data_IF_362038339723
#
_entry.id   IF_362038339723
#
_cell.length_a   1.000
_cell.length_b   1.000
_cell.length_c   1.000
_cell.angle_alpha   90.00
_cell.angle_beta   90.00
_cell.angle_gamma   90.00
#
_symmetry.space_group_name_H-M   'P 1'
#
loop_
_entity.id
_entity.type
_entity.pdbx_description
1 polymer ?
#
# COMPACT_ATOMS: atom_id res chain seq x y z
N UNK A 1 -7.63 8.33 -31.01
CA UNK A 1 -8.60 7.50 -31.04
C UNK A 1 -8.69 5.97 -30.70
N UNK A 2 -7.64 5.27 -29.33
CA UNK A 2 -7.22 4.41 -29.44
C UNK A 2 -8.09 3.62 -28.54
N UNK A 3 -8.36 2.53 -29.44
CA UNK A 3 -9.19 1.78 -28.79
C UNK A 3 -9.48 1.08 -27.89
N UNK A 4 -10.11 0.96 -26.92
CA UNK A 4 -10.05 0.50 -25.31
C UNK A 4 -9.88 -1.32 -25.98
N UNK A 5 -8.54 -2.10 -25.84
CA UNK A 5 -8.98 -3.51 -25.35
C UNK A 5 -9.35 -3.76 -23.93
N UNK A 6 -10.66 -4.62 -24.49
CA UNK A 6 -11.70 -4.92 -23.71
C UNK A 6 -11.26 -5.49 -22.17
N UNK A 7 -10.59 -4.45 -21.16
CA UNK A 7 -10.35 -4.93 -19.90
C UNK A 7 -11.61 -5.30 -19.17
N UNK A 8 -11.57 -6.74 -18.81
CA UNK A 8 -12.95 -7.43 -17.86
C UNK A 8 -12.85 -6.93 -16.12
N UNK A 9 -11.69 -6.85 -16.00
CA UNK A 9 -11.45 -6.48 -14.55
C UNK A 9 -10.88 -5.39 -14.07
N UNK A 10 -10.76 -4.92 -14.86
CA UNK A 10 -10.36 -3.03 -14.97
C UNK A 10 -10.88 -2.30 -15.82
N UNK A 11 -10.52 -0.69 -15.76
CA UNK A 11 -10.82 -0.04 -16.60
C UNK A 11 -9.67 1.26 -16.63
N UNK A 12 -9.14 1.73 -18.03
CA UNK A 12 -8.50 2.45 -17.82
C UNK A 12 -8.61 3.29 -19.16
N UNK A 13 -8.75 4.53 -18.40
CA UNK A 13 -9.75 5.88 -19.24
C UNK A 13 -8.64 6.78 -19.41
N UNK A 14 -8.07 7.24 -20.00
CA UNK A 14 -6.49 8.22 -20.42
C UNK A 14 -7.56 9.49 -20.78
N UNK A 15 -7.14 10.42 -20.17
CA UNK A 15 -7.48 12.09 -20.35
C UNK A 15 -6.37 13.01 -19.63
N UNK A 16 -5.99 13.82 -20.98
CA UNK A 16 -5.17 15.22 -20.39
C UNK A 16 -3.61 14.81 -19.65
N UNK A 17 -3.35 13.67 -20.59
CA UNK A 17 -1.65 12.67 -20.07
C UNK A 17 -1.95 12.15 -18.86
N UNK A 18 -3.35 12.34 -18.17
CA UNK A 18 -3.50 11.46 -17.09
C UNK A 18 -3.64 9.79 -17.63
N UNK A 19 -3.26 8.68 -17.14
CA UNK A 19 -3.98 6.92 -16.90
C UNK A 19 -5.06 6.63 -15.75
N UNK A 20 -6.17 6.84 -15.70
CA UNK A 20 -6.62 6.66 -14.81
C UNK A 20 -7.13 4.67 -14.96
N UNK A 21 -6.55 3.83 -14.20
CA UNK A 21 -6.20 2.65 -14.22
C UNK A 21 -7.57 2.49 -12.59
N UNK A 22 -8.67 1.62 -13.24
CA UNK A 22 -9.55 1.85 -11.69
C UNK A 22 -10.02 0.09 -11.46
N UNK A 23 -9.87 -0.38 -10.60
CA UNK A 23 -9.94 -1.61 -10.34
C UNK A 23 -11.17 -1.82 -10.14
N UNK A 24 -11.71 -3.27 -11.09
CA UNK A 24 -13.33 -2.93 -11.62
C UNK A 24 -14.52 -4.41 -11.03
N UNK A 25 -14.22 -4.60 -9.96
CA UNK A 25 -14.92 -6.10 -9.33
C UNK A 25 -16.16 -5.74 -7.99
N UNK A 26 -16.77 -4.13 -8.08
CA UNK A 26 -17.36 -3.71 -6.56
C UNK A 26 -17.91 -4.64 -5.68
N UNK A 27 -18.80 -5.28 -6.73
CA UNK A 27 -19.52 -6.23 -5.92
C UNK A 27 -18.94 -6.80 -5.08
N UNK A 28 -17.27 -7.50 -5.54
CA UNK A 28 -16.29 -8.08 -4.43
C UNK A 28 -15.26 -7.55 -3.92
N UNK A 29 -15.62 -6.39 -3.72
CA UNK A 29 -14.90 -5.05 -3.06
C UNK A 29 -13.27 -4.72 -4.15
N UNK A 30 -13.43 -5.30 -5.01
CA UNK A 30 -12.57 -5.39 -6.50
C UNK A 30 -10.90 -6.24 -5.82
N UNK A 31 -11.44 -7.56 -5.17
CA UNK A 31 -10.87 -8.38 -4.82
C UNK A 31 -9.94 -9.20 -6.16
N UNK A 32 -8.84 -9.56 -5.69
CA UNK A 32 -7.41 -9.74 -6.73
C UNK A 32 -7.52 -10.93 -7.18
N UNK A 33 -7.58 -11.21 -8.61
CA UNK A 33 -7.34 -12.52 -9.45
C UNK A 33 -5.95 -12.35 -10.21
N UNK A 34 -5.81 -13.49 -10.70
CA UNK A 34 -4.96 -13.55 -12.18
C UNK A 34 -5.51 -13.12 -13.16
N UNK A 35 -6.79 -13.14 -13.36
CA UNK A 35 -6.84 -12.10 -14.47
C UNK A 35 -6.94 -10.49 -14.24
N UNK A 36 -7.54 -9.89 -12.86
CA UNK A 36 -6.51 -8.77 -12.82
C UNK A 36 -5.52 -8.65 -12.95
N UNK A 37 -4.35 -9.27 -12.30
CA UNK A 37 -2.81 -9.61 -12.43
C UNK A 37 -2.36 -9.09 -14.35
N UNK A 38 -3.04 -10.00 -15.01
CA UNK A 38 -2.52 -9.71 -16.37
C UNK A 38 -3.30 -8.70 -16.90
N UNK A 39 -4.21 -8.23 -17.02
CA UNK A 39 -4.85 -6.74 -17.34
C UNK A 39 -3.99 -5.61 -16.53
N UNK A 40 -3.84 -5.58 -15.71
CA UNK A 40 -2.88 -4.55 -14.92
C UNK A 40 -1.35 -4.42 -15.31
N UNK A 41 -0.88 -5.54 -15.75
CA UNK A 41 -0.14 -5.56 -16.50
C UNK A 41 0.41 -4.86 -17.81
N UNK A 42 -0.99 -5.31 -18.46
CA UNK A 42 -0.73 -5.22 -19.93
C UNK A 42 -1.43 -3.82 -20.22
N UNK A 43 -2.72 -3.33 -18.93
CA UNK A 43 -2.52 -1.55 -18.64
C UNK A 43 -1.34 -0.76 -18.65
N UNK A 44 -0.15 -1.32 -17.84
CA UNK A 44 1.01 -0.76 -17.53
C UNK A 44 1.65 -0.45 -18.17
N UNK A 45 2.01 -1.76 -19.16
CA UNK A 45 2.91 -1.65 -20.53
C UNK A 45 2.34 -0.63 -21.79
N UNK A 46 1.19 -0.88 -21.85
CA UNK A 46 0.27 0.07 -22.61
C UNK A 46 0.75 1.76 -22.73
N UNK A 47 0.24 2.03 -20.85
CA UNK A 47 0.94 3.38 -20.32
C UNK A 47 2.69 3.64 -20.74
N UNK A 48 3.17 2.94 -19.93
CA UNK A 48 4.67 2.80 -20.60
C UNK A 48 5.28 3.12 -22.19
N UNK A 49 4.11 2.42 -23.18
CA UNK A 49 4.80 2.86 -24.78
C UNK A 49 4.04 3.62 -25.01
N UNK A 50 2.68 4.81 -24.31
CA UNK A 50 2.38 5.72 -24.67
C UNK A 50 2.87 7.00 -24.34
N UNK A 51 3.70 7.48 -24.74
CA UNK A 51 4.20 9.00 -25.16
C UNK A 51 3.24 10.04 -24.19
N UNK A 52 2.18 10.10 -25.00
CA UNK A 52 1.14 10.66 -24.23
C UNK A 52 0.80 10.65 -22.66
N UNK A 53 1.23 9.61 -22.39
CA UNK A 53 0.80 9.22 -21.20
C UNK A 53 2.05 9.90 -20.23
N UNK A 54 1.91 11.07 -18.78
CA UNK A 54 2.61 11.47 -18.20
C UNK A 54 2.47 10.81 -16.93
N UNK A 55 1.57 10.32 -16.10
CA UNK A 55 1.38 9.56 -14.80
C UNK A 55 -0.01 8.76 -15.07
N UNK A 56 0.23 7.63 -14.09
CA UNK A 56 -0.48 6.54 -13.93
C UNK A 56 -1.35 6.88 -12.54
N UNK A 57 -2.58 6.42 -12.61
CA UNK A 57 -3.15 7.16 -10.97
C UNK A 57 -4.06 5.33 -11.09
N UNK A 58 -3.69 4.76 -9.84
CA UNK A 58 -4.19 3.78 -9.76
C UNK A 58 -5.63 3.61 -8.78
N UNK A 59 -7.14 3.25 -8.71
CA UNK A 59 -7.93 3.43 -7.93
C UNK A 59 -8.45 2.49 -8.01
N UNK A 60 -9.94 2.28 -6.69
CA UNK A 60 -10.50 1.18 -6.78
C UNK A 60 -12.21 1.26 -7.34
N UNK A 61 -13.16 0.71 -7.99
CA UNK A 61 -14.49 1.66 -8.11
C UNK A 61 -15.03 1.03 -6.92
N UNK A 62 -16.39 2.12 -6.99
CA UNK A 62 -17.50 1.87 -5.71
C UNK A 62 -17.06 2.05 -4.49
N UNK A 63 -17.33 1.01 -3.42
CA UNK A 63 -16.24 1.46 -1.78
C UNK A 63 -14.56 1.10 -1.05
N UNK A 64 -14.46 0.34 -1.90
CA UNK A 64 -13.10 -0.30 -1.65
C UNK A 64 -11.86 0.26 -2.64
N UNK A 65 -10.84 -0.06 -2.12
CA UNK A 65 -9.55 0.03 -3.20
C UNK A 65 -9.58 -1.46 -3.50
N UNK A 66 -9.34 -2.35 -2.65
CA UNK A 66 -9.37 -3.70 -2.91
C UNK A 66 -9.12 -4.30 -1.71
N UNK A 67 -10.11 -5.33 -1.11
CA UNK A 67 -9.95 -6.46 -0.48
C UNK A 67 -8.94 -7.31 -0.17
N UNK A 68 -8.47 -7.85 -0.65
CA UNK A 68 -7.05 -8.71 -1.18
C UNK A 68 -7.51 -9.85 -2.18
N UNK A 69 -6.69 -10.66 -1.95
CA UNK A 69 -7.15 -11.73 -2.51
C UNK A 69 -8.59 -12.42 -2.87
N UNK A 70 -8.69 -12.49 -4.01
CA UNK A 70 -10.00 -13.44 -4.42
C UNK A 70 -10.37 -14.86 -3.87
N UNK A 71 -11.25 -14.83 -2.42
CA UNK A 71 -11.43 -16.00 -1.54
C UNK A 71 -12.43 -17.08 -1.87
N UNK A 72 -12.97 -17.25 -3.42
CA UNK A 72 -13.82 -17.49 -3.87
C UNK A 72 -13.36 -19.27 -3.60
N UNK A 73 -12.76 -19.18 -3.76
CA UNK A 73 -12.22 -21.21 -3.83
C UNK A 73 -12.20 -21.44 -2.33
N UNK A 74 -12.17 -20.58 -1.09
CA UNK A 74 -12.05 -20.65 0.22
C UNK A 74 -10.76 -21.78 0.29
N UNK A 75 -10.15 -22.08 0.97
CA UNK A 75 -8.78 -22.69 1.30
C UNK A 75 -8.17 -22.76 0.18
N UNK A 76 -8.56 -23.53 -0.90
CA UNK A 76 -7.92 -24.00 -2.18
C UNK A 76 -7.27 -22.74 -2.86
N UNK A 77 -7.59 -21.54 -2.34
CA UNK A 77 -6.98 -19.45 -2.62
C UNK A 77 -5.34 -19.98 -2.57
N UNK A 78 -4.88 -20.89 -1.38
CA UNK A 78 -3.76 -21.05 -1.18
C UNK A 78 -2.66 -21.73 -0.98
N UNK A 79 -3.58 -22.86 -1.91
CA UNK A 79 -3.04 -24.39 -1.43
C UNK A 79 -1.91 -24.30 -2.99
N UNK A 80 -0.29 -24.36 -2.56
CA UNK A 80 0.59 -24.62 -3.62
C UNK A 80 0.16 -26.00 -4.50
N UNK A 81 -0.65 -27.14 -3.89
CA UNK A 81 -0.82 -28.27 -4.61
C UNK A 81 -1.93 -28.10 -5.72
N UNK A 82 -2.22 -27.13 -5.40
CA UNK A 82 -3.99 -26.96 -6.44
C UNK A 82 -3.44 -26.87 -7.87
N UNK A 83 -3.33 -28.06 -8.79
CA UNK A 83 -3.27 -27.38 -9.97
C UNK A 83 -4.64 -26.22 -10.94
N UNK A 84 -5.10 -26.10 -10.32
CA UNK A 84 -6.16 -24.95 -11.16
C UNK A 84 -4.98 -23.65 -10.13
N UNK A 85 -4.57 -23.47 -9.33
CA UNK A 85 -3.88 -22.42 -9.03
C UNK A 85 -2.78 -22.13 -9.63
N UNK A 86 -2.16 -23.37 -10.08
CA UNK A 86 -0.71 -23.78 -10.99
C UNK A 86 -0.92 -23.08 -12.25
N UNK A 87 -1.96 -23.26 -12.96
CA UNK A 87 -2.66 -23.24 -13.74
C UNK A 87 -2.74 -21.79 -14.24
N UNK A 88 -3.62 -21.08 -13.22
CA UNK A 88 -3.50 -19.76 -13.21
C UNK A 88 -2.24 -18.91 -13.50
N UNK A 89 -1.63 -19.26 -12.62
CA UNK A 89 -0.11 -18.56 -12.48
C UNK A 89 0.54 -18.76 -13.23
N UNK A 90 0.32 -19.50 -14.39
CA UNK A 90 1.06 -20.01 -15.70
C UNK A 90 0.98 -18.99 -16.33
N UNK A 91 2.46 -18.72 -16.67
CA UNK A 91 2.79 -17.33 -17.74
C UNK A 91 3.35 -15.83 -16.51
N UNK A 92 3.26 -16.28 -14.87
CA UNK A 92 4.01 -15.15 -14.44
C UNK A 92 5.12 -15.06 -14.31
N UNK A 93 5.50 -16.45 -14.72
CA UNK A 93 7.31 -16.60 -14.72
C UNK A 93 7.69 -17.16 -13.38
N UNK A 94 9.01 -17.10 -12.96
CA UNK A 94 9.25 -18.32 -11.57
C UNK A 94 10.62 -17.44 -11.26
N UNK A 95 11.06 -17.83 -10.12
CA UNK A 95 12.19 -16.69 -9.40
C UNK A 95 12.79 -18.00 -8.78
N UNK A 96 13.71 -18.39 -9.21
CA UNK A 96 14.55 -19.54 -8.86
C UNK A 96 14.38 -21.35 -8.90
N UNK A 97 12.93 -20.82 -9.86
CA UNK A 97 12.39 -22.21 -10.02
C UNK A 97 10.73 -22.56 -9.29
N UNK A 98 10.78 -21.03 -8.60
CA UNK A 98 9.14 -20.96 -7.58
C UNK A 98 8.51 -20.32 -8.86
N UNK A 99 7.37 -20.63 -8.53
CA UNK A 99 6.29 -19.91 -9.65
C UNK A 99 5.91 -18.76 -8.74
N UNK A 100 6.13 -17.47 -9.14
CA UNK A 100 5.57 -15.95 -8.95
C UNK A 100 4.25 -15.97 -8.64
N UNK A 101 3.85 -15.18 -7.34
CA UNK A 101 2.62 -15.01 -6.94
C UNK A 101 2.47 -14.00 -7.59
N UNK A 102 0.69 -14.02 -7.90
CA UNK A 102 0.03 -13.06 -8.86
C UNK A 102 0.50 -11.22 -8.21
N UNK A 103 0.44 -11.34 -7.38
CA UNK A 103 0.61 -10.03 -6.70
C UNK A 103 2.01 -9.25 -7.00
N UNK A 104 3.22 -10.60 -6.78
CA UNK A 104 4.61 -10.16 -6.85
C UNK A 104 4.73 -10.23 -8.12
N UNK A 105 3.99 -10.67 -9.39
CA UNK A 105 3.85 -10.48 -11.19
C UNK A 105 3.58 -8.90 -11.20
N UNK A 106 2.71 -8.48 -10.33
CA UNK A 106 2.05 -7.30 -11.14
C UNK A 106 3.35 -5.88 -10.24
N UNK A 107 3.38 -6.10 -8.96
CA UNK A 107 4.53 -5.30 -8.03
C UNK A 107 5.69 -4.81 -8.89
N UNK A 108 6.21 -6.14 -9.38
CA UNK A 108 7.76 -6.00 -9.85
C UNK A 108 7.33 -5.05 -11.27
N UNK A 109 6.69 -5.09 -11.90
CA UNK A 109 6.17 -4.79 -13.21
C UNK A 109 5.81 -3.31 -13.15
N UNK A 110 5.38 -2.70 -11.55
CA UNK A 110 4.90 -1.36 -11.23
C UNK A 110 6.63 -0.96 -10.79
N UNK A 111 7.25 -1.42 -10.12
CA UNK A 111 8.78 -1.25 -9.43
C UNK A 111 9.70 -0.65 -11.05
N UNK A 112 9.34 -0.94 -12.00
CA UNK A 112 9.88 -0.89 -13.56
C UNK A 112 9.49 -0.13 -14.42
N UNK A 113 7.90 0.51 -13.51
CA UNK A 113 6.97 1.79 -14.89
C UNK A 113 8.28 2.57 -15.02
N UNK A 114 7.94 3.30 -16.30
CA UNK A 114 8.82 4.49 -16.53
C UNK A 114 7.93 5.79 -16.66
N UNK A 115 6.57 5.79 -15.89
CA UNK A 115 5.41 6.79 -15.48
C UNK A 115 5.91 6.58 -13.91
N UNK A 116 5.87 7.65 -13.69
CA UNK A 116 5.31 7.97 -11.93
C UNK A 116 3.78 7.92 -11.74
N UNK A 117 3.88 6.61 -10.88
CA UNK A 117 2.40 5.95 -9.94
C UNK A 117 2.01 6.45 -9.16
N UNK A 118 0.80 6.11 -8.82
CA UNK A 118 -0.05 7.09 -7.95
C UNK A 118 -1.26 6.32 -7.14
N UNK A 119 -1.11 5.51 -6.16
CA UNK A 119 -2.37 4.80 -5.38
C UNK A 119 -2.99 5.68 -4.73
N UNK A 120 -4.18 6.24 -5.42
CA UNK A 120 -5.46 7.29 -4.92
C UNK A 120 -6.56 5.93 -4.20
N UNK A 121 -6.67 5.27 -2.87
CA UNK A 121 -6.53 4.56 -2.01
C UNK A 121 -7.90 5.29 -1.37
N UNK A 122 -9.17 4.77 -2.07
CA UNK A 122 -10.59 5.07 -1.92
C UNK A 122 -11.16 4.51 -0.84
N UNK A 123 -11.08 3.70 -0.65
CA UNK A 123 -11.73 3.07 0.82
C UNK A 123 -10.71 1.54 1.49
N UNK A 124 -11.12 0.27 1.63
CA UNK A 124 -10.26 -0.95 2.20
C UNK A 124 -9.17 -1.26 1.23
N UNK A 125 -7.80 -1.31 1.80
CA UNK A 125 -7.11 -2.05 0.97
C UNK A 125 -6.27 -3.19 2.03
N UNK A 126 -6.62 -4.35 1.81
CA UNK A 126 -5.95 -5.43 2.55
C UNK A 126 -5.32 -6.09 1.78
N UNK A 127 -4.38 -7.40 2.26
CA UNK A 127 -3.92 -8.39 1.89
C UNK A 127 -3.04 -7.52 0.47
N UNK A 128 -2.86 -8.51 -0.34
CA UNK A 128 -2.23 -7.81 -2.21
C UNK A 128 -3.02 -6.35 -2.15
N UNK A 129 -4.07 -6.40 -1.27
CA UNK A 129 -4.48 -4.70 -2.05
C UNK A 129 -3.83 -3.90 -1.47
N UNK A 130 -3.55 -4.48 -0.58
CA UNK A 130 -2.41 -2.79 0.53
C UNK A 130 -1.04 -3.42 0.03
N UNK A 131 -0.90 -4.35 -0.68
CA UNK A 131 0.69 -4.92 -0.61
C UNK A 131 1.01 -4.44 -2.46
N UNK A 132 0.06 -4.42 -3.18
CA UNK A 132 -0.10 -3.50 -4.84
C UNK A 132 0.13 -1.98 -4.62
N UNK A 133 0.03 -1.61 -3.35
CA UNK A 133 0.45 0.25 -3.95
C UNK A 133 2.07 0.58 -3.14
N UNK A 134 2.56 -0.67 -2.77
CA UNK A 134 3.88 -0.36 -1.84
C UNK A 134 5.00 -0.17 -3.58
N UNK A 135 4.76 -0.79 -4.42
CA UNK A 135 5.94 -0.29 -5.30
C UNK A 135 5.73 0.88 -6.15
N UNK A 136 4.69 1.84 -5.76
CA UNK A 136 4.03 2.76 -6.11
C UNK A 136 4.75 4.08 -5.78
N UNK A 137 5.00 5.23 -6.28
CA UNK A 137 5.82 6.10 -6.10
C UNK A 137 5.13 7.11 -4.69
N UNK A 138 3.77 7.71 -5.22
CA UNK A 138 2.71 7.90 -4.17
C UNK A 138 1.52 7.41 -3.72
N UNK A 139 1.03 7.48 -2.01
CA UNK A 139 -0.08 6.71 -1.74
C UNK A 139 -0.87 8.16 -1.11
N UNK A 140 -1.81 8.18 -1.95
CA UNK A 140 -3.01 9.17 -1.58
C UNK A 140 -4.29 8.40 -1.05
N UNK A 141 -4.59 8.40 0.28
CA UNK A 141 -5.78 7.90 1.13
C UNK A 141 -6.70 8.67 1.53
N UNK A 142 -7.93 8.22 1.61
CA UNK A 142 -8.76 8.74 2.18
C UNK A 142 -9.50 8.74 3.21
N UNK A 143 -9.88 9.41 4.13
CA UNK A 143 -9.94 9.16 5.61
C UNK A 143 -10.59 7.76 6.22
N UNK A 144 -11.50 7.54 5.18
CA UNK A 144 -12.18 5.87 5.48
C UNK A 144 -11.64 4.95 4.55
N UNK A 145 -10.05 5.40 4.23
CA UNK A 145 -9.32 4.02 3.83
C UNK A 145 -8.74 3.46 4.91
N UNK A 146 -8.70 2.47 4.95
CA UNK A 146 -8.29 1.09 6.18
C UNK A 146 -7.56 0.50 5.33
N UNK A 147 -6.32 0.11 5.85
CA UNK A 147 -4.85 -0.89 5.65
C UNK A 147 -4.78 -2.35 6.15
N UNK A 148 -4.86 -3.26 5.89
CA UNK A 148 -4.53 -4.27 7.24
C UNK A 148 -3.44 -5.28 6.12
N UNK A 149 -2.01 -5.58 6.35
CA UNK A 149 -0.95 -6.78 6.42
C UNK A 149 -1.62 -8.05 7.08
N UNK A 150 -2.67 -8.37 6.44
CA UNK A 150 -3.06 -9.77 7.48
C UNK A 150 -2.55 -11.21 7.21
N UNK A 151 -1.15 -11.19 6.83
CA UNK A 151 -0.59 -12.76 6.40
C UNK A 151 -0.57 -13.22 7.55
N UNK A 152 -0.23 -13.36 8.63
CA UNK A 152 -0.45 -14.08 10.19
C UNK A 152 -1.26 -14.35 10.38
N UNK A 153 -2.43 -13.84 10.34
CA UNK A 153 -4.06 -14.17 10.70
C UNK A 153 -4.46 -15.12 9.34
N UNK A 154 -3.33 -15.69 9.00
CA UNK A 154 -4.32 -15.68 7.28
C UNK A 154 -2.65 -17.22 7.20
N UNK A 155 -2.19 -17.47 8.11
CA UNK A 155 -0.54 -18.55 8.01
C UNK A 155 -0.24 -18.07 6.98
N UNK A 156 0.45 -16.95 6.30
CA UNK A 156 0.65 -17.15 5.08
C UNK A 156 1.98 -16.41 5.63
N UNK A 157 2.77 -16.39 4.67
CA UNK A 157 4.31 -15.63 4.44
C UNK A 157 3.73 -13.92 3.73
N UNK A 158 4.45 -12.69 3.55
CA UNK A 158 4.67 -11.34 3.29
C UNK A 158 4.89 -11.92 1.25
N UNK A 159 3.44 -11.18 1.00
CA UNK A 159 3.45 -11.53 -0.68
C UNK A 159 4.08 -10.76 -1.27
N UNK A 160 3.77 -10.73 -2.80
CA UNK A 160 3.69 -8.91 -3.31
C UNK A 160 4.44 -8.61 -3.38
N UNK A 161 5.99 -8.75 -3.06
CA UNK A 161 7.00 -8.67 -3.20
C UNK A 161 7.54 -7.73 -1.72
N UNK A 162 6.19 -7.69 -0.70
CA UNK A 162 6.22 -6.62 0.37
C UNK A 162 7.19 -6.45 1.67
N UNK A 163 7.95 -7.94 1.49
CA UNK A 163 9.02 -7.94 2.72
C UNK A 163 10.11 -7.33 2.21
N UNK A 164 10.15 -7.12 0.52
CA UNK A 164 11.13 -5.73 0.36
C UNK A 164 10.63 -4.18 0.22
N UNK A 165 9.41 -4.34 0.11
CA UNK A 165 8.69 -2.72 0.24
C UNK A 165 8.27 -2.07 0.89
N UNK A 166 7.83 -3.06 1.66
CA UNK A 166 6.85 -2.57 3.15
C UNK A 166 8.25 -1.88 4.04
N UNK A 167 9.26 -2.81 4.16
CA UNK A 167 10.28 -2.08 5.26
C UNK A 167 10.53 -0.74 5.30
N UNK A 168 10.97 -0.48 3.35
CA UNK A 168 11.65 1.07 3.09
C UNK A 168 10.78 1.70 2.86
N UNK A 169 8.94 1.60 3.29
CA UNK A 169 8.04 2.49 3.15
C UNK A 169 7.89 2.93 4.49
N UNK A 170 8.02 2.14 5.60
CA UNK A 170 7.66 2.55 6.72
C UNK A 170 8.84 2.38 7.91
N UNK A 171 10.11 2.11 7.44
CA UNK A 171 11.00 1.32 8.28
C UNK A 171 10.36 -0.04 8.82
N UNK A 172 11.56 -1.07 8.77
CA UNK A 172 11.71 -2.49 9.78
C UNK A 172 10.58 -2.50 10.98
N UNK A 173 10.71 -1.78 12.08
CA UNK A 173 9.81 -2.08 13.25
C UNK A 173 8.57 -1.58 12.79
N UNK A 174 8.08 -0.78 12.15
CA UNK A 174 6.87 -0.75 11.93
C UNK A 174 6.19 -1.25 10.92
N UNK A 175 6.75 -1.93 10.15
CA UNK A 175 6.66 -3.14 9.38
C UNK A 175 6.47 -4.50 9.87
N UNK A 176 7.22 -4.71 10.62
CA UNK A 176 7.26 -6.10 11.97
C UNK A 176 6.00 -5.89 12.83
N UNK A 177 5.37 -4.75 13.41
CA UNK A 177 4.40 -4.72 13.82
C UNK A 177 3.05 -4.66 13.26
N UNK A 178 3.08 -4.43 11.93
CA UNK A 178 1.83 -4.60 11.15
C UNK A 178 1.37 -6.29 10.82
N UNK A 179 3.15 -6.73 9.97
CA UNK A 179 2.76 -8.01 9.66
C UNK A 179 2.59 -9.21 10.93
N UNK A 180 3.40 -9.04 11.97
CA UNK A 180 3.33 -9.87 13.24
C UNK A 180 1.94 -9.52 14.04
N UNK A 181 1.49 -8.72 13.96
CA UNK A 181 -0.67 -8.38 14.62
C UNK A 181 -1.77 -8.65 13.63
N UNK A 182 -0.89 -8.86 11.92
CA UNK A 182 -1.85 -8.17 11.65
C UNK A 182 -3.20 -7.87 11.10
N UNK A 183 -3.16 -6.32 12.13
CA UNK A 183 -4.25 -5.46 12.40
C UNK A 183 -4.42 -4.72 11.32
N UNK A 184 -5.97 -4.41 11.16
CA UNK A 184 -6.07 -3.37 10.54
C UNK A 184 -6.06 -1.79 11.11
N UNK A 185 -5.81 -0.66 10.50
CA UNK A 185 -5.46 0.24 10.57
C UNK A 185 -6.11 1.33 9.83
N UNK A 186 -6.59 2.43 10.18
CA UNK A 186 -7.21 4.00 9.11
C UNK A 186 -6.06 4.37 8.40
N UNK A 187 -6.36 5.54 7.96
CA UNK A 187 -5.61 6.22 6.93
C UNK A 187 -4.47 7.20 7.99
N UNK A 188 -4.73 7.62 9.04
CA UNK A 188 -3.99 8.17 9.97
C UNK A 188 -3.24 7.52 11.01
N UNK A 189 -3.24 5.94 10.71
CA UNK A 189 -2.23 5.08 11.30
C UNK A 189 -3.08 4.68 12.64
N UNK A 190 -4.57 4.79 12.68
CA UNK A 190 -5.01 4.85 14.29
C UNK A 190 -5.93 2.90 13.94
N UNK A 191 -5.29 2.25 14.68
CA UNK A 191 -6.72 0.77 15.18
C UNK A 191 -7.43 1.37 15.20
N UNK A 192 -8.59 0.80 14.18
CA UNK A 192 -10.26 1.03 14.68
C UNK A 192 -10.83 0.38 16.13
N UNK A 193 -11.23 0.61 16.36
CA UNK A 193 -11.68 0.61 17.89
C UNK A 193 -12.45 -1.23 17.45
N UNK A 194 -11.62 -1.83 18.14
CA UNK A 194 -11.99 -3.58 17.78
C UNK A 194 -13.68 -3.81 17.23
N UNK A 195 -13.69 -4.61 16.03
CA UNK A 195 -14.63 -5.28 15.42
C UNK A 195 -14.72 -6.41 16.38
N UNK A 196 -15.73 -6.68 17.14
CA UNK A 196 -16.42 -7.63 17.52
C UNK A 196 -15.51 -8.29 18.90
N UNK A 197 -16.38 -7.76 20.19
CA UNK A 197 -16.37 -8.45 21.48
C UNK A 197 -15.51 -8.05 22.26
N UNK A 198 -16.33 -8.07 23.49
CA UNK A 198 -15.92 -7.82 24.65
C UNK A 198 -14.17 -8.57 25.03
N UNK A 199 -13.42 -7.80 25.35
CA UNK A 199 -12.62 -7.93 26.31
C UNK A 199 -13.35 -7.79 28.04
N UNK A 200 -13.77 -8.90 28.92
CA UNK A 200 -13.29 -8.29 30.17
C UNK A 200 -12.52 -7.31 30.78
N UNK A 201 -13.30 -6.02 31.36
CA UNK A 201 -12.25 -5.21 31.95
C UNK A 201 -11.28 -6.00 32.99
N UNK A 202 -9.73 -5.27 32.73
CA UNK A 202 -8.62 -5.93 33.43
C UNK A 202 -9.26 -5.13 34.99
N UNK A 203 -8.93 -5.93 36.31
CA UNK A 203 -8.87 -5.04 37.32
C UNK A 203 -7.13 -4.04 37.80
N UNK A 204 -7.68 -3.11 37.60
CA UNK A 204 -6.06 -2.28 37.72
C UNK A 204 -5.68 -2.82 38.61
N UNK A 205 -3.90 -3.11 38.57
CA UNK A 205 -3.19 -3.42 39.41
C UNK A 205 -3.63 -1.85 40.59
N UNK A 206 -3.81 -2.50 42.15
CA UNK A 206 -3.64 -1.60 43.47
C UNK A 206 -2.57 -1.04 43.50
N UNK A 207 -2.27 0.39 43.80
CA UNK A 207 -1.56 1.35 44.25
C UNK A 207 -0.60 0.58 45.38
N UNK A 208 0.95 0.33 44.63
CA UNK A 208 1.77 0.35 45.84
C UNK A 208 2.71 1.40 46.07
N UNK A 209 3.21 1.88 46.55
CA UNK A 209 4.27 2.80 46.57
C UNK A 209 5.57 2.35 46.37
N UNK A 210 6.60 2.83 45.70
CA UNK A 210 7.60 2.67 45.96
C UNK A 210 8.75 3.92 45.21
N UNK A 211 9.30 4.70 45.73
CA UNK A 211 10.15 6.01 45.30
C UNK A 211 11.36 5.52 44.87
N UNK A 212 11.80 6.17 43.18
CA UNK A 212 12.88 6.07 42.74
C UNK A 212 12.70 8.04 42.44
N UNK A 213 13.16 8.75 42.58
CA UNK A 213 13.64 9.96 42.54
C UNK A 213 15.14 10.07 42.15
N UNK A 214 15.77 10.60 41.14
CA UNK A 214 16.19 11.90 40.59
C UNK A 214 16.57 12.08 39.27
N UNK A 215 17.44 12.89 38.64
CA UNK A 215 17.01 14.92 38.46
C UNK A 215 16.67 14.67 37.17
N UNK A 216 16.03 16.17 36.73
CA UNK A 216 16.08 17.76 36.91
C UNK A 216 17.13 17.97 35.72
N UNK A 217 16.54 19.08 34.94
CA UNK A 217 16.28 19.82 34.49
C UNK A 217 17.98 20.27 33.43
N UNK A 218 17.33 20.75 32.45
CA UNK A 218 18.42 21.88 31.56
C UNK A 218 17.34 22.38 30.56
N UNK A 219 17.18 23.40 30.29
CA UNK A 219 16.12 24.04 29.24
C UNK A 219 17.59 24.64 27.72
N UNK A 220 17.20 24.74 27.08
CA UNK A 220 18.07 25.85 25.90
C UNK A 220 16.82 26.18 24.72
N UNK A 221 16.11 27.40 25.22
CA UNK A 221 15.64 27.80 23.79
C UNK A 221 16.75 28.23 22.69
N UNK A 222 16.62 29.21 21.40
CA UNK A 222 16.86 29.76 20.53
C UNK A 222 17.35 29.17 19.14
N UNK A 223 16.94 29.66 18.14
CA UNK A 223 16.68 30.89 17.59
C UNK A 223 15.15 31.11 16.11
N UNK A 224 14.97 32.00 15.91
CA UNK A 224 14.32 32.11 14.73
C UNK A 224 15.47 33.00 13.97
N UNK A 225 15.62 32.89 12.69
CA UNK A 225 14.75 34.07 11.52
C UNK A 225 14.50 33.76 10.25
N UNK A 226 13.41 34.65 10.15
CA UNK A 226 12.80 35.05 9.16
C UNK A 226 13.12 34.95 7.84
N UNK A 227 12.96 34.45 6.62
CA UNK A 227 12.35 34.57 5.17
C UNK A 227 11.07 34.74 4.63
N UNK A 228 10.50 35.25 4.32
CA UNK A 228 8.99 35.34 4.40
C UNK A 228 8.84 35.20 2.43
N UNK A 229 8.23 33.96 2.00
CA UNK A 229 7.99 33.72 0.14
C UNK A 229 6.86 33.87 0.09
N UNK A 230 6.18 34.08 -0.95
CA UNK A 230 5.17 34.67 -1.35
C UNK A 230 3.86 33.72 -0.98
N UNK A 231 2.73 34.08 -0.79
CA UNK A 231 1.55 32.81 -0.23
C UNK A 231 1.19 32.95 -1.38
N UNK A 232 0.87 31.94 -2.81
CA UNK A 232 -0.03 31.46 -3.76
C UNK A 232 -1.32 30.91 -3.16
N UNK A 233 -2.13 31.83 -3.36
CA UNK A 233 -3.88 32.11 -3.30
C UNK A 233 -3.95 30.91 -4.55
N UNK A 234 -4.19 29.43 -3.91
CA UNK A 234 -5.48 28.66 -5.44
C UNK A 234 -5.93 28.02 -3.91
N UNK A 235 -7.53 27.76 -4.23
CA UNK A 235 -7.86 27.06 -2.98
C UNK A 235 -8.49 25.56 -3.84
N UNK A 236 -7.86 24.58 -3.12
CA UNK A 236 -8.44 23.23 -2.45
C UNK A 236 -7.85 22.48 -1.13
N UNK A 237 -8.52 22.53 -0.02
CA UNK A 237 -8.10 21.78 1.27
C UNK A 237 -8.15 20.57 1.52
N UNK A 238 -6.47 19.62 0.79
CA UNK A 238 -6.23 18.65 0.92
C UNK A 238 -5.02 18.72 1.70
N UNK A 239 -4.97 17.93 3.13
CA UNK A 239 -4.06 18.68 3.71
C UNK A 239 -3.07 17.03 3.69
N UNK A 240 -1.73 17.67 2.91
CA UNK A 240 -1.07 16.83 2.63
C UNK A 240 0.07 16.89 3.96
N UNK A 241 0.16 15.57 4.68
CA UNK A 241 1.14 14.92 5.66
C UNK A 241 2.49 14.75 4.80
N UNK A 242 3.32 15.71 4.19
CA UNK A 242 4.72 15.34 4.36
C UNK A 242 5.55 14.65 5.21
N UNK A 243 5.65 13.85 5.92
CA UNK A 243 6.70 13.38 6.82
C UNK A 243 8.22 13.89 6.21
N UNK A 244 9.18 14.67 6.47
CA UNK A 244 10.16 14.84 6.27
C UNK A 244 11.23 14.17 6.82
N UNK A 245 12.15 13.13 6.23
CA UNK A 245 12.96 12.44 7.10
C UNK A 245 14.11 13.39 6.31
N UNK A 246 15.50 13.66 7.08
CA UNK A 246 16.33 14.55 6.90
C UNK A 246 17.49 13.83 7.17
N UNK A 247 18.54 13.13 6.20
CA UNK A 247 19.80 12.43 6.56
C UNK A 247 20.19 13.60 5.48
N UNK A 248 21.42 13.95 6.45
CA UNK A 248 22.42 15.04 6.20
C UNK A 248 23.55 13.99 5.82
N UNK A 249 23.93 13.91 4.64
CA UNK A 249 25.52 13.65 4.22
C UNK A 249 26.41 14.45 4.90
N UNK A 250 27.49 14.33 5.36
CA UNK A 250 28.64 14.42 5.30
C UNK A 250 29.35 14.64 4.34
N UNK A 251 29.77 15.69 3.68
CA UNK A 251 31.35 15.47 2.87
C UNK A 251 32.39 14.76 3.56
N UNK A 252 33.29 13.96 3.30
CA UNK A 252 34.82 13.45 3.45
C UNK A 252 35.61 14.11 3.03
N UNK A 253 36.09 14.93 3.39
CA UNK A 253 37.03 16.27 2.95
C UNK A 253 38.60 15.03 3.18
N UNK A 254 39.00 15.30 1.94
CA UNK A 254 40.51 14.54 1.21
C UNK A 254 41.46 15.14 1.92
N UNK A 255 42.59 14.61 2.12
CA UNK A 255 43.91 15.05 2.03
C UNK A 255 44.62 13.28 2.51
#
# INVERSE_FOLDING_TARGET
>A
MTGATGYSQIRCDVAEGIATITLNRPDRLNAFTATMARELVAAFDATDADDDVRVVIVTGAGRGFCAGADLGRGAATFDATDETRAAERAGFGTIDGVARDGGGYVSLRVAASRKPMIAAINGPAVGVGATLTLPMDIRLAAESARFGFVFTRRGLVPETASSWFLPRVVGISQAMEWVATGRVFDAVGRSPARFGGDRPARPGPGRRGGRHRVPGEAGAAVPRPGRRLPRCRTGLAGRAILSRSSAAVRPLDRE
#
